data_IF_744525160686
#
_entry.id   IF_744525160686
#
_cell.length_a   1.000
_cell.length_b   1.000
_cell.length_c   1.000
_cell.angle_alpha   90.00
_cell.angle_beta   90.00
_cell.angle_gamma   90.00
#
_symmetry.space_group_name_H-M   'P 1'
#
loop_
_entity.id
_entity.type
_entity.pdbx_description
1 polymer ?
#
# COMPACT_ATOMS: atom_id res chain seq x y z
N UNK A 1 -0.52 33.33 5.63
CA UNK A 1 -1.05 32.05 6.30
C UNK A 1 -1.69 31.29 5.84
N UNK A 2 -2.16 31.47 5.02
CA UNK A 2 -3.53 30.45 4.32
C UNK A 2 -2.68 29.16 3.74
N UNK A 3 -1.68 29.46 3.02
CA UNK A 3 -0.71 28.06 2.22
C UNK A 3 -0.01 26.81 3.43
N UNK A 4 0.00 27.24 4.84
CA UNK A 4 -0.22 25.89 6.06
C UNK A 4 -1.46 25.49 6.11
N UNK A 5 -2.28 26.43 6.55
CA UNK A 5 -3.61 25.46 6.33
C UNK A 5 -4.30 24.85 5.56
N UNK A 6 -4.08 24.85 3.81
CA UNK A 6 -4.39 23.95 3.00
C UNK A 6 -3.54 22.60 2.70
N UNK A 7 -2.23 22.98 3.48
CA UNK A 7 -0.96 21.67 3.61
C UNK A 7 -1.64 20.49 4.55
N UNK A 8 -2.11 21.15 5.87
CA UNK A 8 -2.24 20.75 6.92
C UNK A 8 -3.63 19.77 6.73
N UNK A 9 -4.49 20.73 6.42
CA UNK A 9 -5.77 19.80 5.89
C UNK A 9 -5.88 18.81 4.85
N UNK A 10 -5.11 18.93 3.35
CA UNK A 10 -4.94 17.99 2.72
C UNK A 10 -3.85 16.91 3.46
N UNK A 11 -3.09 17.09 4.22
CA UNK A 11 -2.29 15.90 5.07
C UNK A 11 -3.53 15.09 5.99
N UNK A 12 -4.20 15.83 6.84
CA UNK A 12 -5.42 15.04 7.53
C UNK A 12 -6.39 13.98 6.31
N UNK A 13 -6.74 14.86 5.35
CA UNK A 13 -7.66 14.13 4.40
C UNK A 13 -6.72 12.81 4.01
N UNK A 14 -5.81 13.00 3.20
CA UNK A 14 -4.67 11.59 3.16
C UNK A 14 -4.99 10.76 3.55
N UNK A 15 -4.58 11.02 5.10
CA UNK A 15 -4.60 10.24 6.48
C UNK A 15 -5.69 9.25 6.51
N UNK A 16 -6.43 10.36 6.70
CA UNK A 16 -8.45 9.71 6.99
C UNK A 16 -8.94 8.72 5.20
N UNK A 17 -7.97 9.09 4.12
CA UNK A 17 -8.04 8.13 3.52
C UNK A 17 -7.55 6.69 3.48
N UNK A 18 -6.48 6.93 3.79
CA UNK A 18 -5.55 5.90 4.61
C UNK A 18 -6.63 4.93 5.16
N UNK A 19 -6.80 5.69 6.46
CA UNK A 19 -7.71 4.97 7.43
C UNK A 19 -8.75 4.24 7.03
N UNK A 20 -9.61 5.02 6.03
CA UNK A 20 -10.63 3.62 5.48
C UNK A 20 -10.18 2.72 4.78
N UNK A 21 -9.12 3.09 3.83
CA UNK A 21 -8.46 2.24 3.00
C UNK A 21 -8.00 0.76 3.84
N UNK A 22 -7.44 1.23 4.95
CA UNK A 22 -7.16 -0.12 5.94
C UNK A 22 -8.68 -0.85 6.32
N UNK A 23 -9.37 0.11 6.60
CA UNK A 23 -10.75 -0.97 7.61
C UNK A 23 -10.98 -1.56 6.17
N UNK A 24 -10.77 -1.05 4.65
CA UNK A 24 -11.34 -1.89 3.88
C UNK A 24 -10.42 -3.03 3.25
N UNK A 25 -9.62 -3.48 3.63
CA UNK A 25 -8.31 -4.14 3.11
C UNK A 25 -8.86 -5.67 4.55
N UNK A 26 -9.00 -5.15 5.73
CA UNK A 26 -10.04 -5.60 6.75
C UNK A 26 -10.59 -6.71 6.31
N UNK A 27 -12.09 -5.91 5.97
CA UNK A 27 -13.19 -6.32 5.02
C UNK A 27 -12.84 -7.46 3.73
N UNK A 28 -11.73 -7.08 3.56
CA UNK A 28 -11.55 -7.91 1.91
C UNK A 28 -11.85 -7.25 0.85
N UNK A 29 -12.70 -6.30 0.87
CA UNK A 29 -12.60 -5.18 -0.04
C UNK A 29 -11.58 -4.31 -0.96
N UNK A 30 -10.56 -5.05 -1.21
CA UNK A 30 -9.79 -4.62 -2.03
C UNK A 30 -9.67 -3.55 -3.04
N UNK A 31 -10.68 -3.66 -3.58
CA UNK A 31 -10.48 -2.78 -4.89
C UNK A 31 -11.00 -1.51 -4.44
N UNK A 32 -11.42 -1.23 -3.33
CA UNK A 32 -12.17 0.06 -2.74
C UNK A 32 -11.36 0.75 -1.95
N UNK A 33 -10.47 -0.20 -1.34
CA UNK A 33 -9.24 0.09 -0.32
C UNK A 33 -8.07 0.92 -1.79
N UNK A 34 -8.04 0.33 -2.32
CA UNK A 34 -7.00 0.71 -3.61
C UNK A 34 -7.16 2.30 -4.08
N UNK A 35 -8.83 2.43 -4.46
CA UNK A 35 -9.07 3.76 -4.75
C UNK A 35 -8.65 4.61 -3.23
N UNK A 36 -9.39 4.09 -2.40
CA UNK A 36 -9.15 5.14 -1.52
C UNK A 36 -7.43 5.12 -0.87
N UNK A 37 -6.61 4.37 -1.08
CA UNK A 37 -5.11 4.45 -1.37
C UNK A 37 -4.82 5.75 -2.30
N UNK A 38 -5.01 5.54 -3.34
CA UNK A 38 -4.73 6.14 -4.68
C UNK A 38 -5.46 7.77 -4.55
N UNK A 39 -6.56 7.74 -3.61
CA UNK A 39 -6.70 9.76 -3.71
C UNK A 39 -5.78 10.08 -2.25
N UNK A 40 -5.26 8.89 -1.29
CA UNK A 40 -4.53 9.77 -0.62
C UNK A 40 -3.24 10.10 -1.17
N UNK A 41 -2.76 9.22 -2.19
CA UNK A 41 -1.80 9.55 -2.88
C UNK A 41 -1.52 10.05 -3.95
N UNK A 42 -2.80 10.52 -4.45
CA UNK A 42 -3.13 11.99 -5.07
C UNK A 42 -3.21 13.14 -4.40
N UNK A 43 -4.01 13.10 -3.05
CA UNK A 43 -3.27 14.18 -1.63
C UNK A 43 -2.37 14.76 -1.68
N UNK A 44 -1.36 13.27 -0.85
CA UNK A 44 -0.15 13.31 -0.57
C UNK A 44 1.12 12.32 -1.49
N UNK A 45 1.75 12.74 -2.85
CA UNK A 45 2.32 11.89 -3.10
C UNK A 45 3.50 11.04 -2.95
N UNK A 46 4.09 11.81 -1.90
CA UNK A 46 5.32 11.13 -0.78
C UNK A 46 4.51 10.30 0.18
N UNK A 47 3.34 9.85 0.29
CA UNK A 47 2.48 8.63 1.34
C UNK A 47 3.19 7.38 1.15
N UNK A 48 3.92 7.11 1.98
CA UNK A 48 4.76 5.71 2.19
C UNK A 48 3.19 4.54 2.55
N UNK A 49 2.76 4.87 3.60
CA UNK A 49 1.50 3.56 3.97
C UNK A 49 0.77 3.54 2.79
N UNK A 50 0.66 4.70 2.26
CA UNK A 50 -0.64 4.45 0.61
C UNK A 50 -0.20 4.00 0.22
N UNK A 51 1.55 3.99 -0.75
CA UNK A 51 1.74 3.15 -1.58
C UNK A 51 2.00 1.62 -1.33
N UNK A 52 2.33 1.43 0.48
CA UNK A 52 2.35 -0.11 0.41
C UNK A 52 1.11 -0.39 0.74
N UNK A 53 -0.18 0.51 1.01
CA UNK A 53 -1.57 -0.21 0.90
C UNK A 53 -2.05 -0.75 -0.44
N UNK A 54 -1.78 0.12 -1.57
CA UNK A 54 -2.00 -0.01 -2.82
C UNK A 54 -1.37 -1.46 -2.97
N UNK A 55 -0.39 -2.03 -2.67
CA UNK A 55 0.39 -2.91 -2.94
C UNK A 55 -0.05 -3.99 -2.57
N UNK A 56 -0.84 -4.01 -0.93
CA UNK A 56 -1.11 -5.17 -0.39
C UNK A 56 -2.72 -5.12 -0.86
N UNK A 57 -3.20 -4.44 -1.23
CA UNK A 57 -4.52 -4.23 -1.98
C UNK A 57 -4.37 -5.64 -3.25
N UNK A 58 -3.15 -5.04 -4.03
CA UNK A 58 -3.00 -6.18 -5.12
C UNK A 58 -2.53 -7.39 -4.91
N UNK A 59 -1.82 -7.53 -3.70
CA UNK A 59 -2.02 -9.08 -2.89
C UNK A 59 -3.08 -9.47 -2.41
N UNK A 60 -3.91 -9.21 -1.84
CA UNK A 60 -5.14 -9.61 -1.38
C UNK A 60 -5.98 -9.58 -2.54
N UNK A 61 -5.83 -8.50 -3.68
CA UNK A 61 -7.13 -9.29 -4.89
C UNK A 61 -6.08 -10.36 -5.84
N UNK A 62 -5.53 -11.41 -5.37
CA UNK A 62 -4.57 -12.35 -5.98
C UNK A 62 -3.22 -11.97 -7.05
N UNK A 63 -3.11 -10.50 -7.07
CA UNK A 63 -2.50 -9.75 -8.37
C UNK A 63 -1.02 -9.84 -7.66
N UNK A 64 -0.70 -10.88 -7.25
CA UNK A 64 1.19 -11.08 -6.86
C UNK A 64 1.79 -10.09 -7.55
N UNK A 65 1.81 -10.40 -9.14
CA UNK A 65 2.99 -9.47 -9.95
C UNK A 65 2.68 -8.24 -9.77
N UNK A 66 1.56 -7.66 -9.97
CA UNK A 66 1.25 -6.83 -9.82
C UNK A 66 1.60 -5.83 -7.83
N UNK A 67 1.17 -6.26 -6.96
CA UNK A 67 1.76 -5.89 -6.04
C UNK A 67 3.04 -6.03 -5.71
N UNK A 68 4.30 -7.19 -6.18
CA UNK A 68 5.23 -7.01 -6.19
C UNK A 68 5.96 -5.69 -6.60
N UNK A 69 5.56 -5.43 -7.87
CA UNK A 69 6.47 -4.40 -8.58
C UNK A 69 6.25 -3.15 -8.16
N UNK A 70 4.50 -2.88 -7.24
CA UNK A 70 4.28 -1.78 -7.07
C UNK A 70 5.41 -1.62 -5.62
N UNK A 71 5.39 -2.90 -4.80
CA UNK A 71 6.65 -2.63 -3.61
C UNK A 71 7.91 -2.26 -4.11
N UNK A 72 8.39 -2.75 -5.39
CA UNK A 72 9.75 -2.32 -5.86
C UNK A 72 10.16 -0.97 -6.50
N UNK A 73 8.91 -0.47 -6.69
CA UNK A 73 8.93 0.92 -7.17
C UNK A 73 8.69 1.90 -5.42
N UNK A 74 7.92 1.33 -4.57
CA UNK A 74 8.09 2.44 -3.30
C UNK A 74 9.43 2.05 -2.67
N UNK A 75 10.04 0.97 -2.96
CA UNK A 75 11.25 1.19 -1.94
C UNK A 75 12.40 1.44 -2.90
N UNK A 76 12.18 2.01 -4.11
CA UNK A 76 13.19 2.94 -4.91
C UNK A 76 12.71 4.28 -4.53
N UNK A 77 11.41 4.84 -4.64
CA UNK A 77 10.94 6.32 -4.30
C UNK A 77 11.25 6.51 -3.03
N UNK A 78 11.37 5.25 -1.86
CA UNK A 78 11.16 5.89 -0.49
C UNK A 78 12.33 4.89 0.14
N UNK A 79 13.98 4.99 -0.52
CA UNK A 79 14.88 4.41 0.08
C UNK A 79 14.85 4.48 1.86
N UNK A 80 14.84 5.80 2.32
CA UNK A 80 15.16 5.57 3.30
C UNK A 80 13.96 5.07 4.39
N UNK A 81 13.03 4.40 4.12
CA UNK A 81 11.77 4.14 4.54
C UNK A 81 11.73 2.43 4.71
N UNK A 82 11.70 1.80 5.82
CA UNK A 82 11.84 0.77 6.14
C UNK A 82 9.92 0.13 6.18
N UNK A 83 9.39 0.66 5.96
CA UNK A 83 7.74 0.35 5.86
C UNK A 83 8.16 -0.61 4.30
N UNK A 84 8.32 0.32 3.24
CA UNK A 84 8.23 -0.62 2.04
C UNK A 84 9.10 -2.04 1.59
N UNK A 85 10.08 -1.95 2.46
CA UNK A 85 11.49 -3.14 2.26
C UNK A 85 10.47 -4.28 3.29
N UNK A 86 9.80 -4.43 4.40
CA UNK A 86 9.09 -4.97 4.84
C UNK A 86 8.20 -5.59 4.42
N UNK A 87 7.47 -4.57 3.72
CA UNK A 87 6.33 -5.37 3.34
C UNK A 87 6.86 -6.35 2.11
N UNK A 88 7.96 -5.94 1.19
CA UNK A 88 8.46 -6.67 0.47
C UNK A 88 9.09 -7.81 0.88
N UNK A 89 9.43 -7.73 1.98
CA UNK A 89 10.05 -9.17 2.14
C UNK A 89 8.97 -9.95 3.23
N UNK A 90 8.04 -9.44 3.07
CA UNK A 90 6.45 -10.26 3.66
C UNK A 90 5.76 -10.78 2.43
N UNK A 91 6.09 -10.19 1.30
CA UNK A 91 5.05 -10.77 0.63
C UNK A 91 5.78 -11.40 -0.15
N UNK A 92 7.15 -11.88 -0.38
CA UNK A 92 7.97 -12.68 -1.02
C UNK A 92 7.72 -14.08 -0.15
N UNK A 93 8.11 -14.08 1.38
CA UNK A 93 7.72 -14.97 2.13
C UNK A 93 6.55 -15.86 1.89
N UNK A 94 5.31 -14.99 1.50
CA UNK A 94 4.55 -15.65 1.82
C UNK A 94 3.92 -16.13 0.30
N UNK A 95 4.70 -15.57 -0.77
CA UNK A 95 4.62 -15.85 -1.99
C UNK A 95 5.49 -17.40 -2.32
N UNK A 96 6.84 -17.91 -1.57
CA UNK A 96 7.27 -18.67 -1.56
C UNK A 96 7.06 -20.11 -0.48
N UNK A 97 6.03 -19.57 0.35
CA UNK A 97 5.40 -20.75 1.06
C UNK A 97 4.43 -20.66 0.56
N UNK A 98 3.63 -20.45 -0.53
CA UNK A 98 2.63 -20.62 -1.49
C UNK A 98 3.15 -21.53 -2.56
N UNK A 99 3.88 -21.06 -3.36
CA UNK A 99 5.07 -22.09 -4.07
C UNK A 99 5.42 -23.53 -3.69
N UNK A 100 6.04 -23.58 -2.00
CA UNK A 100 6.17 -24.35 -1.33
C UNK A 100 5.15 -25.72 -0.85
N UNK A 101 3.71 -24.51 -0.81
CA UNK A 101 2.91 -25.74 -0.31
C UNK A 101 2.20 -26.28 -1.79
N UNK A 102 2.67 -25.24 -2.92
CA UNK A 102 1.93 -26.29 -4.12
C UNK A 102 2.18 -27.56 -4.70
N UNK A 103 3.74 -27.63 -3.94
CA UNK A 103 4.86 -28.14 -4.68
C UNK A 103 4.63 -29.79 -3.25
N UNK A 104 4.13 -29.41 -2.66
CA UNK A 104 3.76 -30.78 -2.06
C UNK A 104 2.77 -31.53 -1.76
N UNK A 105 2.02 -31.39 -2.84
CA UNK A 105 0.37 -31.92 -3.53
C UNK A 105 0.72 -32.77 -4.50
#
# INVERSE_FOLDING_TARGET
NVKRLGRVSASNRAEAHVAAACVLLQLGRSLLARMHFGTALALKPRHVTAAVGISLALFDSGQVKAARMALCRAVALFPCEGAPRVALSRLLLQCGKREAAWRAV
#
